data_IF_576708327645
#
_entry.id   IF_576708327645
#
_cell.length_a   1.000
_cell.length_b   1.000
_cell.length_c   1.000
_cell.angle_alpha   90.00
_cell.angle_beta   90.00
_cell.angle_gamma   90.00
#
_symmetry.space_group_name_H-M   'P 1'
#
loop_
_entity.id
_entity.type
_entity.pdbx_description
1 polymer ?
#
# COMPACT_ATOMS: atom_id res chain seq x y z
N UNK A 1 -11.72 -2.22 -3.61
CA UNK A 1 -12.39 -0.79 -3.54
C UNK A 1 -12.36 -0.25 -4.74
N UNK A 2 -13.55 -0.31 -5.47
CA UNK A 2 -13.07 0.70 -6.83
C UNK A 2 -14.17 1.86 -6.85
N UNK A 3 -14.21 3.02 -6.71
CA UNK A 3 -14.72 4.24 -6.94
C UNK A 3 -15.12 4.81 -8.21
N UNK A 4 -16.33 5.26 -8.14
CA UNK A 4 -16.80 5.30 -9.68
C UNK A 4 -16.16 7.23 -9.74
N UNK A 5 -16.03 7.47 -10.83
CA UNK A 5 -15.63 8.94 -11.24
C UNK A 5 -16.67 9.92 -10.50
N UNK A 6 -17.73 9.30 -10.28
CA UNK A 6 -18.87 10.38 -9.76
C UNK A 6 -18.64 10.89 -7.71
N UNK A 7 -17.30 10.56 -7.38
CA UNK A 7 -17.51 10.17 -5.76
C UNK A 7 -17.82 9.29 -5.39
N UNK A 8 -18.91 8.69 -6.22
CA UNK A 8 -19.42 7.58 -5.28
C UNK A 8 -18.85 6.22 -5.38
N UNK A 9 -18.41 5.33 -3.51
CA UNK A 9 -18.34 4.46 -3.66
C UNK A 9 -19.03 3.20 -4.21
N UNK A 10 -18.91 2.74 -5.40
CA UNK A 10 -19.87 1.30 -6.06
C UNK A 10 -18.62 0.43 -5.53
N UNK A 11 -19.63 -0.44 -4.84
CA UNK A 11 -19.52 -2.13 -4.89
C UNK A 11 -19.19 -2.39 -6.21
N UNK A 12 -18.14 -2.85 -6.66
CA UNK A 12 -18.25 -3.47 -8.18
C UNK A 12 -19.33 -4.48 -8.58
N UNK A 13 -20.23 -3.82 -9.28
CA UNK A 13 -21.37 -4.47 -9.53
C UNK A 13 -21.02 -5.55 -10.37
N UNK A 14 -21.55 -6.41 -10.04
CA UNK A 14 -21.52 -8.13 -11.15
C UNK A 14 -22.31 -7.65 -12.07
N UNK A 15 -21.85 -7.79 -13.04
CA UNK A 15 -22.13 -7.57 -14.71
C UNK A 15 -23.19 -8.53 -14.76
N UNK A 16 -24.56 -7.96 -15.01
CA UNK A 16 -26.08 -9.28 -15.12
C UNK A 16 -25.25 -10.52 -15.93
N UNK A 17 -26.49 -11.31 -14.86
CA UNK A 17 -26.12 -12.76 -15.42
C UNK A 17 -24.49 -13.38 -15.23
N UNK A 18 -23.52 -12.40 -13.84
CA UNK A 18 -22.63 -13.58 -13.56
C UNK A 18 -23.04 -14.36 -13.12
N UNK A 19 -22.13 -15.41 -12.75
CA UNK A 19 -22.68 -16.79 -11.66
C UNK A 19 -22.30 -16.35 -9.94
N UNK A 20 -22.53 -16.66 -9.40
CA UNK A 20 -22.64 -16.50 -7.90
C UNK A 20 -21.54 -16.88 -7.25
N UNK A 21 -20.56 -15.24 -6.79
CA UNK A 21 -18.89 -15.78 -6.85
C UNK A 21 -18.51 -14.10 -7.49
N UNK A 22 -17.25 -14.22 -6.85
CA UNK A 22 -16.93 -12.89 -6.97
C UNK A 22 -16.13 -12.70 -8.39
N UNK A 23 -16.75 -11.63 -9.24
CA UNK A 23 -15.86 -10.90 -10.54
C UNK A 23 -15.73 -10.42 -10.57
N UNK A 24 -13.92 -9.92 -10.73
CA UNK A 24 -12.89 -9.23 -10.96
C UNK A 24 -12.67 -9.15 -12.54
N UNK A 25 -12.95 -7.83 -12.68
CA UNK A 25 -12.05 -7.60 -14.04
C UNK A 25 -10.79 -6.79 -13.82
N UNK A 26 -9.30 -7.14 -14.21
CA UNK A 26 -8.39 -6.51 -13.80
C UNK A 26 -7.92 -5.33 -14.79
N UNK A 27 -8.51 -5.38 -15.71
CA UNK A 27 -8.68 -4.09 -16.97
C UNK A 27 -9.35 -2.94 -16.41
N UNK A 28 -10.69 -3.62 -16.20
CA UNK A 28 -11.43 -2.48 -15.47
C UNK A 28 -11.34 -1.82 -14.88
N UNK A 29 -10.85 -2.30 -13.57
CA UNK A 29 -10.26 -1.98 -12.49
C UNK A 29 -8.75 -1.23 -12.32
N UNK A 30 -7.74 -1.23 -12.98
CA UNK A 30 -6.57 -0.50 -13.91
C UNK A 30 -7.38 0.72 -14.47
N UNK A 31 -8.31 0.73 -15.59
CA UNK A 31 -8.48 1.32 -16.36
C UNK A 31 -8.95 2.78 -15.32
N UNK A 32 -10.06 2.19 -14.18
CA UNK A 32 -10.83 3.40 -13.38
C UNK A 32 -10.28 3.72 -12.53
N UNK A 33 -8.47 3.70 -12.27
CA UNK A 33 -8.11 4.11 -11.21
C UNK A 33 -6.93 5.26 -11.96
N UNK A 34 -6.61 4.58 -13.26
CA UNK A 34 -5.61 5.68 -14.16
C UNK A 34 -6.55 6.98 -14.22
N UNK A 35 -7.68 6.81 -15.03
CA UNK A 35 -8.71 7.97 -15.01
C UNK A 35 -9.29 8.87 -13.57
N UNK A 36 -9.50 8.20 -12.89
CA UNK A 36 -9.59 8.81 -11.66
C UNK A 36 -8.16 9.76 -11.15
N UNK A 37 -6.63 9.18 -11.04
CA UNK A 37 -5.54 9.36 -10.76
C UNK A 37 -5.45 11.10 -12.07
N UNK A 38 -5.75 10.99 -13.30
CA UNK A 38 -5.92 11.65 -14.40
C UNK A 38 -7.00 12.81 -13.90
N UNK A 39 -7.91 12.49 -13.40
CA UNK A 39 -9.03 13.38 -12.72
C UNK A 39 -8.65 14.35 -11.65
N UNK A 40 -7.90 13.55 -10.84
CA UNK A 40 -7.44 14.09 -9.57
C UNK A 40 -5.93 15.28 -10.03
N UNK A 41 -5.24 14.93 -10.67
CA UNK A 41 -4.11 15.49 -11.37
C UNK A 41 -4.31 17.01 -12.02
N UNK A 42 -5.99 16.58 -12.67
CA UNK A 42 -6.27 17.92 -13.97
C UNK A 42 -7.19 18.79 -12.51
N UNK A 43 -7.88 18.33 -12.07
CA UNK A 43 -8.73 19.24 -11.38
C UNK A 43 -8.49 19.91 -9.99
N UNK A 44 -7.53 19.30 -9.55
CA UNK A 44 -6.81 19.70 -8.42
C UNK A 44 -5.31 19.97 -8.17
N UNK A 45 -4.79 19.30 -9.07
CA UNK A 45 -3.50 20.08 -9.70
C UNK A 45 -2.35 18.71 -8.57
N UNK A 46 -1.07 19.14 -8.38
CA UNK A 46 0.34 18.41 -8.40
C UNK A 46 0.84 18.45 -6.73
N UNK A 47 0.07 19.71 -6.12
CA UNK A 47 0.00 19.88 -4.58
C UNK A 47 -0.43 19.00 -3.36
N UNK A 48 -1.09 17.44 -3.76
CA UNK A 48 -1.48 16.91 -3.66
C UNK A 48 -0.69 15.80 -3.23
N UNK A 49 -0.07 14.75 -2.60
CA UNK A 49 0.05 13.73 -2.70
C UNK A 49 -0.88 12.64 -2.43
N UNK A 50 -0.67 11.84 -3.62
CA UNK A 50 -1.80 10.81 -4.22
C UNK A 50 -0.83 9.01 -3.88
N UNK A 51 -1.72 8.31 -3.29
CA UNK A 51 -1.01 7.09 -3.38
C UNK A 51 -2.25 6.13 -3.60
N UNK A 52 -1.96 4.66 -3.99
CA UNK A 52 -2.80 3.62 -4.30
C UNK A 52 -2.29 2.40 -3.86
N UNK A 53 -3.26 1.68 -3.18
CA UNK A 53 -3.59 0.42 -2.57
C UNK A 53 -3.90 -0.15 -3.50
N UNK A 54 -2.95 -1.62 -4.51
CA UNK A 54 -3.55 -2.62 -5.36
C UNK A 54 -4.16 -3.33 -4.73
N UNK A 55 -3.89 -3.57 -3.23
CA UNK A 55 -4.45 -4.87 -2.44
C UNK A 55 -4.23 -6.10 -3.14
N UNK A 56 -3.09 -6.08 -3.65
CA UNK A 56 -2.93 -7.69 -4.14
C UNK A 56 -3.60 -8.53 -5.31
N UNK A 57 -4.28 -7.29 -6.04
CA UNK A 57 -5.76 -7.77 -6.98
C UNK A 57 -5.01 -8.30 -8.08
N UNK A 58 -3.99 -8.36 -8.47
CA UNK A 58 -3.17 -8.14 -9.86
C UNK A 58 -2.42 -9.11 -10.22
N UNK A 59 -1.88 -9.62 -11.12
CA UNK A 59 -0.86 -10.59 -11.47
C UNK A 59 -0.04 -10.01 -12.06
N UNK A 60 1.49 -10.45 -11.67
CA UNK A 60 2.61 -9.56 -11.91
C UNK A 60 2.13 -9.18 -13.41
N UNK A 61 1.96 -9.46 -14.55
CA UNK A 61 2.01 -9.05 -15.96
C UNK A 61 0.93 -7.70 -16.15
N UNK A 62 -0.33 -7.91 -15.07
CA UNK A 62 -0.62 -6.50 -15.01
C UNK A 62 -0.13 -5.26 -14.12
N UNK A 63 0.14 -5.89 -13.17
CA UNK A 63 0.72 -5.21 -12.06
C UNK A 63 1.72 -4.11 -12.67
N UNK A 64 2.63 -5.13 -13.70
CA UNK A 64 4.08 -4.30 -14.63
C UNK A 64 3.40 -3.43 -15.23
N UNK A 65 2.75 -3.57 -15.92
CA UNK A 65 1.73 -2.55 -17.17
C UNK A 65 1.48 -1.17 -16.11
N UNK A 66 0.33 -1.85 -15.20
CA UNK A 66 -0.50 -0.84 -14.69
C UNK A 66 0.66 0.31 -13.66
N UNK A 67 2.00 0.13 -12.98
CA UNK A 67 2.74 0.58 -12.24
C UNK A 67 3.09 1.84 -13.57
N UNK A 68 3.62 1.24 -14.40
CA UNK A 68 4.19 2.13 -15.01
C UNK A 68 3.15 2.94 -16.17
N UNK A 69 2.37 3.01 -15.97
CA UNK A 69 0.64 3.68 -16.59
C UNK A 69 0.71 4.71 -15.22
N UNK A 70 1.26 4.72 -14.09
CA UNK A 70 0.62 5.13 -12.96
C UNK A 70 2.18 6.18 -12.69
N UNK A 71 3.14 5.67 -13.40
CA UNK A 71 4.41 6.83 -13.29
C UNK A 71 3.75 8.08 -13.61
N UNK A 72 3.43 8.34 -14.76
CA UNK A 72 3.26 9.68 -15.14
C UNK A 72 2.32 10.57 -14.33
N UNK A 73 1.34 9.80 -13.23
CA UNK A 73 0.76 10.85 -12.34
C UNK A 73 1.96 11.21 -10.82
N UNK A 74 3.26 10.40 -11.08
CA UNK A 74 4.09 10.55 -9.53
C UNK A 74 3.49 10.63 -8.39
N UNK A 75 2.98 9.04 -8.39
CA UNK A 75 2.15 8.51 -6.99
C UNK A 75 3.35 8.61 -5.92
N UNK A 76 2.91 9.26 -4.18
CA UNK A 76 3.62 8.97 -3.14
C UNK A 76 4.62 7.15 -3.24
N UNK A 77 2.96 6.33 -3.30
CA UNK A 77 3.78 5.24 -3.40
C UNK A 77 2.46 4.27 -3.88
N UNK A 78 3.29 3.22 -4.64
CA UNK A 78 1.88 2.24 -4.81
C UNK A 78 2.23 0.94 -3.93
N UNK A 79 1.13 0.76 -3.03
CA UNK A 79 0.97 -0.24 -2.01
C UNK A 79 0.49 -1.23 -2.39
N UNK A 80 1.07 -2.73 -1.89
CA UNK A 80 0.58 -4.13 -2.18
C UNK A 80 0.79 -4.46 -3.40
N UNK A 81 1.79 -3.93 -4.01
CA UNK A 81 1.47 -4.47 -5.50
C UNK A 81 1.64 -6.18 -5.90
N UNK A 82 1.74 -6.94 -5.36
CA UNK A 82 1.60 -8.41 -5.49
C UNK A 82 1.37 -8.68 -3.73
N UNK A 83 1.11 -9.98 -3.58
CA UNK A 83 1.03 -11.09 -2.48
C UNK A 83 2.12 -11.34 -1.80
N UNK A 84 2.29 -11.63 -0.43
CA UNK A 84 3.25 -11.82 0.10
C UNK A 84 3.76 -12.72 -0.25
N UNK A 85 3.23 -14.07 -1.15
CA UNK A 85 3.66 -15.29 -1.40
C UNK A 85 4.61 -15.15 -2.97
N UNK A 86 4.48 -13.97 -2.93
CA UNK A 86 5.34 -13.29 -4.78
C UNK A 86 6.23 -12.12 -4.55
N UNK A 87 6.65 -12.11 -3.32
CA UNK A 87 8.10 -10.71 -2.75
C UNK A 87 9.09 -10.80 -3.56
N UNK A 88 9.67 -12.19 -4.43
CA UNK A 88 10.51 -12.44 -5.27
C UNK A 88 10.50 -11.76 -6.43
N UNK A 89 9.06 -11.49 -6.98
CA UNK A 89 8.92 -10.86 -8.13
C UNK A 89 9.16 -9.09 -8.03
N UNK A 90 9.15 -8.64 -6.52
CA UNK A 90 9.34 -7.23 -6.49
C UNK A 90 10.88 -6.77 -6.87
N UNK A 91 11.71 -8.07 -7.22
CA UNK A 91 13.18 -7.72 -7.73
C UNK A 91 12.73 -7.45 -9.63
N UNK A 92 11.85 -7.95 -10.34
CA UNK A 92 11.36 -7.49 -11.61
C UNK A 92 10.36 -6.33 -11.69
N UNK A 93 9.86 -6.13 -10.47
CA UNK A 93 9.26 -4.91 -10.51
C UNK A 93 9.79 -3.46 -10.22
N UNK A 94 10.73 -3.74 -9.62
CA UNK A 94 11.83 -2.62 -9.54
C UNK A 94 12.35 -2.32 -10.44
N UNK A 95 12.87 -3.17 -11.16
CA UNK A 95 13.95 -2.95 -12.71
C UNK A 95 13.25 -2.10 -13.29
N UNK A 96 11.57 -2.51 -13.31
CA UNK A 96 10.33 -1.85 -14.42
C UNK A 96 9.88 -0.56 -13.87
N UNK A 97 10.08 -0.17 -13.42
CA UNK A 97 9.35 1.29 -12.49
C UNK A 97 10.25 2.39 -11.68
N UNK A 98 10.49 3.98 -11.38
CA UNK A 98 10.93 3.99 -10.77
C UNK A 98 9.49 4.73 -9.39
N UNK A 99 8.35 4.33 -9.75
CA UNK A 99 7.23 4.62 -8.94
C UNK A 99 8.08 4.01 -6.97
N UNK A 100 7.84 4.85 -6.16
CA UNK A 100 7.64 4.06 -4.99
C UNK A 100 6.79 2.94 -4.91
N UNK A 101 7.92 1.90 -4.30
CA UNK A 101 6.74 0.99 -3.56
C UNK A 101 6.21 0.74 -1.94
N UNK A 102 5.68 0.29 -2.06
CA UNK A 102 5.08 0.10 -0.07
C UNK A 102 4.46 -1.13 -0.51
N UNK A 103 5.21 -1.93 0.72
CA UNK A 103 4.48 -3.37 1.24
C UNK A 103 4.46 -3.72 2.73
N UNK A 104 3.59 -4.19 3.04
CA UNK A 104 3.38 -5.56 4.05
C UNK A 104 2.59 -5.48 5.07
N UNK A 105 1.08 -4.86 5.12
CA UNK A 105 0.40 -4.96 6.16
C UNK A 105 0.00 -6.09 6.32
N UNK A 106 0.09 -7.55 5.56
CA UNK A 106 0.26 -8.85 6.17
C UNK A 106 1.31 -9.54 6.56
N UNK A 107 2.64 -9.06 6.53
CA UNK A 107 3.88 -9.57 7.59
C UNK A 107 3.65 -9.58 8.61
N UNK A 108 4.34 -10.90 8.85
CA UNK A 108 3.92 -11.10 10.59
C UNK A 108 5.58 -11.74 11.00
N UNK A 109 6.37 -12.02 9.95
CA UNK A 109 7.94 -12.51 10.17
C UNK A 109 8.53 -11.89 9.46
N UNK A 110 10.11 -11.76 9.65
CA UNK A 110 11.33 -10.92 9.16
C UNK A 110 11.86 -11.64 8.11
N UNK A 111 11.47 -13.25 7.79
CA UNK A 111 11.61 -13.47 6.49
C UNK A 111 10.74 -12.86 5.36
N UNK A 112 10.08 -12.48 5.50
CA UNK A 112 9.02 -11.26 4.37
C UNK A 112 9.55 -10.39 3.61
N UNK A 113 10.07 -9.95 4.43
CA UNK A 113 10.68 -8.11 4.76
C UNK A 113 12.03 -8.22 4.30
N UNK A 114 12.86 -9.11 4.61
CA UNK A 114 14.31 -8.61 4.75
C UNK A 114 15.45 -9.01 3.68
N UNK A 115 14.13 -9.19 2.27
CA UNK A 115 15.08 -9.38 1.27
C UNK A 115 14.78 -7.73 0.74
N UNK A 116 12.92 -8.14 0.64
CA UNK A 116 12.59 -6.90 0.06
C UNK A 116 13.52 -5.12 0.65
N UNK A 117 14.02 -5.28 1.67
CA UNK A 117 14.49 -4.04 2.40
C UNK A 117 15.90 -4.30 2.01
N UNK A 118 16.68 -5.43 2.38
CA UNK A 118 18.41 -5.29 1.80
C UNK A 118 18.44 -4.86 0.39
N UNK A 119 17.67 -5.33 -0.27
CA UNK A 119 17.59 -5.29 -1.74
C UNK A 119 17.14 -3.86 -2.14
N UNK A 120 16.79 -3.41 -1.75
CA UNK A 120 15.41 -2.00 -2.03
C UNK A 120 14.69 -2.01 -2.83
N UNK A 121 13.73 -3.19 -2.80
CA UNK A 121 12.89 -3.38 -3.73
C UNK A 121 11.53 -2.98 -3.23
N UNK A 122 11.38 -2.16 -2.45
CA UNK A 122 10.64 -1.26 -1.78
C UNK A 122 10.96 -0.14 -1.17
N UNK A 123 10.60 1.00 -0.94
CA UNK A 123 10.86 2.29 -0.68
C UNK A 123 10.24 2.62 0.85
N UNK A 124 8.52 1.91 1.21
CA UNK A 124 8.31 2.14 2.53
C UNK A 124 8.15 0.87 2.93
N UNK A 125 8.37 0.28 3.98
CA UNK A 125 7.42 -0.67 5.03
C UNK A 125 6.00 -0.80 5.63
N UNK A 126 5.26 -1.34 5.53
CA UNK A 126 3.90 -1.18 5.92
C UNK A 126 3.36 -1.87 6.67
N UNK A 127 3.92 -3.00 7.19
CA UNK A 127 3.55 -3.73 8.52
C UNK A 127 2.79 -2.76 9.67
N UNK A 128 1.63 -3.83 9.90
CA UNK A 128 0.96 -3.51 11.05
C UNK A 128 1.82 -4.07 12.56
N UNK A 129 1.61 -3.03 13.32
CA UNK A 129 2.35 -2.92 14.70
C UNK A 129 2.14 -4.34 15.16
N UNK A 130 0.87 -4.28 15.41
CA UNK A 130 0.42 -5.63 16.30
C UNK A 130 0.54 -7.45 15.41
N UNK A 131 1.24 -7.23 14.33
CA UNK A 131 0.95 -8.62 13.48
C UNK A 131 2.56 -9.13 13.38
N UNK A 132 3.65 -8.10 13.84
CA UNK A 132 4.90 -8.57 13.82
C UNK A 132 5.09 -8.51 15.18
N UNK A 133 4.26 -8.56 16.06
CA UNK A 133 4.56 -8.96 17.51
C UNK A 133 4.27 -7.51 18.62
N UNK A 134 4.48 -5.97 18.01
CA UNK A 134 4.46 -5.08 19.17
C UNK A 134 5.71 -4.19 18.46
N UNK A 135 5.73 -3.44 19.84
CA UNK A 135 6.70 -1.85 19.43
C UNK A 135 8.11 -2.32 19.60
N UNK A 136 8.52 -4.00 20.16
CA UNK A 136 10.07 -4.48 19.81
C UNK A 136 10.39 -4.50 19.00
N UNK A 137 9.55 -5.64 18.11
CA UNK A 137 9.95 -5.67 16.73
C UNK A 137 9.84 -4.68 15.79
N UNK A 138 8.53 -3.54 15.71
CA UNK A 138 8.41 -3.21 15.05
C UNK A 138 9.87 -1.77 15.06
N UNK A 139 10.55 -1.68 16.16
CA UNK A 139 11.48 -0.20 16.52
C UNK A 139 12.81 -1.29 15.87
N UNK A 140 12.82 -2.77 16.00
CA UNK A 140 14.17 -3.12 15.45
C UNK A 140 13.80 -2.95 13.73
N UNK A 141 12.69 -3.35 12.83
CA UNK A 141 12.54 -3.33 11.83
C UNK A 141 12.21 -2.36 11.05
N UNK A 142 11.91 -0.62 11.79
CA UNK A 142 12.31 0.69 11.67
C UNK A 142 13.83 0.87 11.37
N UNK A 143 14.89 0.46 12.50
CA UNK A 143 16.13 0.30 12.85
C UNK A 143 17.31 -0.21 11.61
N UNK A 144 16.24 -1.14 10.89
CA UNK A 144 16.62 -2.34 9.84
C UNK A 144 16.73 -1.46 8.68
N UNK A 145 15.51 -0.76 8.23
CA UNK A 145 15.00 -0.33 7.55
C UNK A 145 15.70 1.01 6.97
N UNK A 146 16.09 1.70 8.15
CA UNK A 146 16.93 2.65 7.93
C UNK A 146 18.14 2.46 7.52
N UNK A 147 19.09 1.35 7.55
CA UNK A 147 20.30 1.16 7.52
C UNK A 147 20.22 1.00 5.33
N UNK A 148 19.03 1.00 5.11
CA UNK A 148 18.73 0.58 3.13
C UNK A 148 17.91 1.72 2.92
N UNK A 149 17.66 2.77 3.95
CA UNK A 149 17.22 4.07 3.16
C UNK A 149 15.03 3.56 2.96
N UNK A 150 15.19 2.45 3.28
CA UNK A 150 13.71 2.25 3.66
C UNK A 150 12.74 2.79 4.63
N UNK A 151 11.89 3.51 4.15
CA UNK A 151 11.35 4.42 5.17
C UNK A 151 10.09 4.06 5.84
N UNK A 152 9.37 4.24 6.87
CA UNK A 152 8.69 3.28 7.54
C UNK A 152 7.12 4.30 7.19
N UNK A 153 5.91 3.79 7.11
CA UNK A 153 4.87 3.89 6.58
C UNK A 153 3.49 3.00 7.31
N UNK A 154 3.32 2.65 8.88
CA UNK A 154 2.97 1.91 9.48
C UNK A 154 1.47 1.54 9.13
N UNK A 155 1.30 0.43 8.99
CA UNK A 155 -0.21 0.35 8.39
C UNK A 155 -1.15 0.14 9.92
N UNK A 156 -2.25 1.59 9.55
CA UNK A 156 -3.04 1.82 10.58
C UNK A 156 -4.84 1.85 10.05
N UNK A 157 -5.52 0.51 9.68
CA UNK A 157 -6.39 0.07 9.66
C UNK A 157 -7.76 0.73 10.73
N UNK A 158 -9.35 0.84 10.26
CA UNK A 158 -9.85 1.16 11.31
C UNK A 158 -10.39 0.60 12.48
N UNK A 159 -9.64 -1.30 12.20
CA UNK A 159 -9.74 -1.65 13.45
C UNK A 159 -8.51 -1.72 14.29
N UNK A 160 -7.89 -1.26 14.02
CA UNK A 160 -6.59 -0.67 14.69
C UNK A 160 -6.77 -0.26 16.14
N UNK A 161 -6.80 -0.74 17.41
CA UNK A 161 -7.18 0.03 18.57
C UNK A 161 -6.42 1.05 18.56
N UNK A 162 -7.00 2.12 19.08
CA UNK A 162 -6.54 3.55 19.82
C UNK A 162 -5.31 3.51 20.48
N UNK A 163 -4.77 2.23 21.39
CA UNK A 163 -3.26 2.12 21.84
C UNK A 163 -2.66 1.35 20.68
N UNK A 164 -3.28 1.07 19.69
CA UNK A 164 -2.22 0.32 18.78
C UNK A 164 -1.96 1.72 18.20
N UNK A 165 -2.95 2.13 17.92
CA UNK A 165 -2.25 3.93 17.01
C UNK A 165 -1.46 4.98 17.71
N UNK A 166 -1.94 4.95 18.78
CA UNK A 166 -0.95 5.87 19.92
C UNK A 166 0.99 4.95 20.43
N UNK A 167 0.80 3.91 20.22
CA UNK A 167 1.87 3.29 19.80
C UNK A 167 2.90 3.63 18.60
N UNK A 168 1.91 3.18 17.31
CA UNK A 168 2.54 3.44 15.97
C UNK A 168 3.23 5.56 16.40
N UNK A 169 2.45 6.10 16.57
CA UNK A 169 2.49 7.15 16.42
C UNK A 169 3.68 7.75 17.29
N UNK A 170 4.23 7.12 18.59
CA UNK A 170 5.20 6.82 19.36
C UNK A 170 6.38 6.44 18.63
N UNK A 171 6.41 5.47 18.13
CA UNK A 171 7.11 4.74 17.38
C UNK A 171 7.60 5.56 16.23
N UNK A 172 6.94 6.34 15.34
CA UNK A 172 7.05 7.22 14.06
C UNK A 172 8.00 8.65 15.08
N UNK A 173 7.85 8.80 16.02
CA UNK A 173 8.51 10.55 16.25
C UNK A 173 9.89 9.71 16.80
N UNK A 174 10.26 8.60 16.83
CA UNK A 174 11.16 7.73 17.45
C UNK A 174 11.99 7.53 16.32
N UNK A 175 11.74 7.48 15.10
CA UNK A 175 12.38 6.79 13.90
C UNK A 175 13.04 8.07 13.19
N UNK A 176 13.84 7.69 12.67
CA UNK A 176 14.90 8.93 12.01
C UNK A 176 14.19 8.83 10.34
N UNK A 177 14.18 7.61 9.89
CA UNK A 177 12.96 7.32 8.63
C UNK A 177 11.57 6.95 8.49
N UNK A 178 10.87 8.03 9.91
CA UNK A 178 9.34 7.93 9.12
C UNK A 178 9.66 8.51 7.79
N UNK A 179 8.26 7.81 7.56
CA UNK A 179 7.53 8.12 5.75
C UNK A 179 6.34 9.01 6.15
N UNK A 180 5.45 8.17 6.74
CA UNK A 180 3.90 8.73 6.59
C UNK A 180 3.12 7.61 7.61
N UNK A 181 2.10 8.22 8.13
CA UNK A 181 1.61 7.12 9.09
C UNK A 181 0.00 7.37 8.68
N UNK A 182 -0.64 5.88 8.26
CA UNK A 182 -1.71 5.51 7.97
C UNK A 182 -2.74 6.08 9.27
N UNK A 183 -3.93 6.37 9.03
CA UNK A 183 -5.19 6.55 9.83
C UNK A 183 -6.39 6.73 9.23
N UNK A 184 -7.02 5.20 8.75
CA UNK A 184 -8.35 4.93 8.75
C UNK A 184 -9.47 5.47 9.57
N UNK A 185 -9.05 5.29 10.96
CA UNK A 185 -10.32 6.37 11.70
C UNK A 185 -10.46 5.14 12.67
N UNK A 186 -11.39 5.03 13.49
CA UNK A 186 -11.49 4.09 14.95
C UNK A 186 -13.07 3.52 14.47
N UNK A 187 -13.53 2.75 14.28
CA UNK A 187 -14.82 1.94 14.33
C UNK A 187 -15.66 2.92 15.99
N UNK A 188 -16.63 3.24 15.66
CA UNK A 188 -18.11 3.88 16.38
C UNK A 188 -17.86 3.00 17.53
N UNK A 189 -17.53 1.66 18.00
CA UNK A 189 -17.30 0.90 19.54
C UNK A 189 -16.27 1.11 19.97
N UNK A 190 -15.38 2.14 19.51
CA UNK A 190 -14.24 2.34 20.31
C UNK A 190 -13.50 3.68 20.44
N UNK A 191 -14.30 4.53 20.31
CA UNK A 191 -14.92 6.03 20.71
C UNK A 191 -15.42 6.07 22.11
#
# INVERSE_FOLDING_TARGET
YGGNFDGTIQKMSHPENAPAGAYYSSRTYMLSVIRLFDRIRSDIGWDLEIMHDIHERLSLADTLNFVKELEQFKPFFIEDALPPEEVHYFEYLRKQTAVPLAMGELFTHPVEWKTLVQNQWIDFIRCHLSDIGGLTPARKLAAFCEQYHVRTAWHGPNDLSPVGMAAQMHLDLASPNFGIQEFAGFNEAEE
#
